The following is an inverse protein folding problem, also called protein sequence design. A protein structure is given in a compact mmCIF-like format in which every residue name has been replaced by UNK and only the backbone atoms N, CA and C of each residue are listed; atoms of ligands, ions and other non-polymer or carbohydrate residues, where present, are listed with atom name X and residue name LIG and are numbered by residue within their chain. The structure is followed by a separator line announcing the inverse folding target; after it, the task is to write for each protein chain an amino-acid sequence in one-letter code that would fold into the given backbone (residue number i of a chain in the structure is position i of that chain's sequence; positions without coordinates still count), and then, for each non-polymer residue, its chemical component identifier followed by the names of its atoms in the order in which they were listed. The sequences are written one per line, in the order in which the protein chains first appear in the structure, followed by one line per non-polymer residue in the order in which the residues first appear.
data_IF_564539726227
#
_entry.id   IF_564539726227
#
_cell.length_a   1.000
_cell.length_b   1.000
_cell.length_c   1.000
_cell.angle_alpha   90.00
_cell.angle_beta   90.00
_cell.angle_gamma   90.00
#
_symmetry.space_group_name_H-M   'P 1'
#
loop_
_entity.id
_entity.type
_entity.pdbx_description
1 polymer ?
#
# COMPACT_ATOMS: atom_id res chain seq x y z
N UNK A 1 71.55 -14.81 37.36
CA UNK A 1 70.96 -15.27 37.77
C UNK A 1 70.16 -15.25 38.40
N UNK A 2 68.77 -15.79 37.88
CA UNK A 2 67.15 -15.94 38.31
C UNK A 2 66.53 -16.65 37.55
N UNK A 3 66.74 -18.04 38.17
CA UNK A 3 65.37 -19.09 38.55
C UNK A 3 63.92 -18.92 37.62
N UNK A 4 63.72 -19.64 36.33
CA UNK A 4 62.96 -19.76 36.20
C UNK A 4 61.89 -20.59 37.03
N UNK A 5 60.44 -20.03 37.19
CA UNK A 5 59.81 -21.40 38.02
C UNK A 5 58.74 -21.74 37.00
N UNK A 6 59.20 -23.21 36.36
CA UNK A 6 57.44 -23.74 35.77
C UNK A 6 56.83 -23.79 36.95
N UNK A 7 55.30 -22.97 36.48
CA UNK A 7 54.18 -23.14 37.20
C UNK A 7 53.40 -23.95 36.37
N UNK A 8 52.66 -25.19 36.95
CA UNK A 8 51.63 -26.05 36.68
C UNK A 8 50.21 -25.74 36.30
N UNK A 9 49.99 -25.82 35.34
CA UNK A 9 48.49 -25.51 34.77
C UNK A 9 47.49 -26.08 35.44
N UNK A 10 47.66 -26.92 36.56
CA UNK A 10 46.36 -27.89 36.97
C UNK A 10 46.69 -27.19 38.66
N UNK A 11 46.88 -26.16 39.06
CA UNK A 11 47.09 -24.89 40.17
C UNK A 11 46.21 -24.12 40.29
N UNK A 12 45.77 -23.93 39.14
CA UNK A 12 44.31 -22.40 38.92
C UNK A 12 43.02 -22.98 39.25
N UNK A 13 43.08 -22.57 41.13
CA UNK A 13 41.27 -22.59 41.15
C UNK A 13 40.35 -21.38 40.57
N UNK A 14 39.14 -22.54 40.35
CA UNK A 14 37.90 -21.81 39.37
C UNK A 14 37.61 -20.11 39.45
N UNK A 15 38.16 -19.36 38.94
CA UNK A 15 37.51 -18.22 38.09
C UNK A 15 36.40 -18.12 36.82
N UNK A 16 35.63 -18.67 37.89
CA UNK A 16 33.90 -18.91 36.66
C UNK A 16 32.93 -18.14 37.67
N UNK A 17 32.65 -16.86 37.60
CA UNK A 17 31.62 -16.15 37.96
C UNK A 17 30.27 -16.65 37.53
N UNK A 18 29.90 -17.55 37.67
CA UNK A 18 28.26 -18.08 37.45
C UNK A 18 27.49 -17.27 38.05
N UNK A 19 26.64 -16.57 37.23
CA UNK A 19 25.47 -15.93 37.25
C UNK A 19 24.06 -17.22 37.25
N UNK A 20 23.77 -17.71 38.37
CA UNK A 20 22.41 -18.56 37.97
C UNK A 20 21.36 -17.28 38.09
N UNK A 21 20.91 -17.52 37.03
CA UNK A 21 19.41 -17.12 36.83
C UNK A 21 18.29 -18.11 37.54
N UNK A 22 17.54 -17.79 38.71
CA UNK A 22 16.20 -18.46 39.04
C UNK A 22 15.20 -17.72 38.43
N UNK A 23 14.83 -19.13 37.71
CA UNK A 23 12.75 -18.65 37.43
C UNK A 23 12.59 -19.40 38.52
N UNK A 24 11.44 -18.66 39.60
CA UNK A 24 10.40 -18.73 40.27
C UNK A 24 9.37 -19.59 39.73
N UNK A 25 8.75 -20.61 39.40
CA UNK A 25 7.52 -20.47 39.64
C UNK A 25 6.60 -22.15 40.39
N UNK A 26 5.81 -21.76 40.85
CA UNK A 26 5.09 -22.74 41.85
C UNK A 26 5.39 -24.11 41.77
N UNK A 27 6.08 -25.20 41.99
CA UNK A 27 6.09 -26.45 42.23
C UNK A 27 5.21 -27.75 41.32
N UNK A 28 5.44 -28.89 40.76
CA UNK A 28 7.05 -29.60 40.70
C UNK A 28 7.08 -30.22 39.19
N UNK A 29 7.74 -30.08 38.57
CA UNK A 29 8.35 -31.63 37.98
C UNK A 29 9.74 -30.63 36.50
N UNK A 30 10.38 -31.82 36.75
CA UNK A 30 11.63 -31.11 35.98
C UNK A 30 12.55 -30.06 35.32
N UNK A 31 13.55 -29.97 35.68
CA UNK A 31 14.25 -28.78 35.63
C UNK A 31 15.25 -28.90 34.71
N UNK A 32 15.36 -27.98 33.71
CA UNK A 32 16.31 -28.37 32.29
C UNK A 32 17.23 -26.96 32.63
N UNK A 33 18.32 -27.36 33.09
CA UNK A 33 19.18 -26.05 32.90
C UNK A 33 20.73 -25.94 31.73
N UNK A 34 20.00 -24.94 30.91
CA UNK A 34 20.60 -24.47 29.32
C UNK A 34 21.71 -23.98 30.22
N UNK A 35 23.17 -24.35 29.67
CA UNK A 35 24.71 -23.66 29.98
C UNK A 35 25.22 -22.99 28.22
N UNK A 36 24.83 -21.83 28.35
CA UNK A 36 25.83 -21.55 27.27
C UNK A 36 26.86 -20.84 27.35
N UNK A 37 28.05 -21.35 26.99
CA UNK A 37 29.58 -21.03 27.29
C UNK A 37 29.61 -19.29 26.13
N UNK A 38 29.92 -18.35 26.89
CA UNK A 38 30.53 -17.32 26.32
C UNK A 38 32.02 -17.33 26.65
N UNK A 39 32.06 -17.00 25.46
CA UNK A 39 33.94 -17.04 24.71
C UNK A 39 34.28 -15.64 24.44
N UNK A 40 34.78 -15.06 25.38
CA UNK A 40 35.04 -13.20 25.05
C UNK A 40 36.30 -13.31 24.21
N UNK A 41 36.17 -12.13 23.42
CA UNK A 41 37.10 -11.89 22.85
C UNK A 41 38.33 -10.45 23.24
N UNK A 42 39.19 -10.50 23.62
CA UNK A 42 39.78 -9.12 24.11
C UNK A 42 39.98 -7.81 22.98
N UNK A 43 39.05 -6.59 23.63
CA UNK A 43 39.62 -5.63 22.23
C UNK A 43 38.07 -4.95 21.81
N UNK A 44 37.15 -4.59 23.72
CA UNK A 44 36.01 -3.08 22.60
C UNK A 44 35.86 -2.61 24.29
N UNK A 45 36.90 -1.85 24.75
CA UNK A 45 37.12 -1.13 26.17
C UNK A 45 35.15 -0.04 26.02
N UNK A 46 34.69 -0.33 26.70
CA UNK A 46 32.79 0.39 26.87
C UNK A 46 33.44 1.38 27.92
N UNK A 47 33.57 2.51 27.85
CA UNK A 47 34.10 3.96 28.92
C UNK A 47 32.74 4.51 28.94
N UNK A 48 32.01 4.65 29.92
CA UNK A 48 30.97 5.82 29.89
C UNK A 48 31.05 6.82 29.52
N UNK A 49 30.26 7.50 29.05
CA UNK A 49 29.94 9.20 28.81
C UNK A 49 31.11 10.24 28.94
N UNK A 50 31.05 10.78 27.95
CA UNK A 50 31.59 12.22 27.69
C UNK A 50 30.88 13.41 26.61
N UNK A 51 30.13 14.45 27.52
CA UNK A 51 29.23 15.61 26.74
C UNK A 51 30.52 16.04 25.40
N UNK A 52 29.92 16.57 24.43
CA UNK A 52 30.26 17.23 23.11
C UNK A 52 30.62 16.19 21.98
N UNK A 53 30.14 16.47 20.75
CA UNK A 53 29.77 15.41 19.76
C UNK A 53 31.36 15.64 18.71
N UNK A 54 31.65 14.58 18.55
CA UNK A 54 32.23 13.80 17.61
C UNK A 54 32.26 12.47 17.03
N UNK A 55 31.69 11.77 16.44
CA UNK A 55 31.59 10.29 15.89
C UNK A 55 33.36 10.11 15.50
N UNK A 56 33.29 8.49 16.04
CA UNK A 56 34.17 8.23 15.60
C UNK A 56 34.43 7.10 14.24
N UNK A 57 34.46 7.81 13.02
CA UNK A 57 34.98 6.84 11.97
C UNK A 57 36.01 6.25 12.10
N UNK A 58 35.85 4.64 11.54
CA UNK A 58 36.85 3.64 10.83
C UNK A 58 36.74 2.49 10.46
N UNK A 59 37.44 2.38 9.78
CA UNK A 59 36.75 0.90 8.51
C UNK A 59 38.24 0.16 9.11
N UNK A 60 38.08 -1.32 9.34
CA UNK A 60 38.59 -2.31 8.56
C UNK A 60 38.24 -3.53 8.76
N UNK A 61 38.08 -4.18 7.61
CA UNK A 61 38.38 -5.61 7.92
C UNK A 61 38.51 -6.02 6.49
N UNK A 62 40.30 -6.97 6.18
CA UNK A 62 41.21 -7.48 5.24
C UNK A 62 40.44 -8.88 4.88
N UNK A 63 40.82 -8.80 3.30
CA UNK A 63 40.48 -9.64 2.71
C UNK A 63 41.73 -10.37 2.83
N UNK A 64 41.63 -11.94 2.97
CA UNK A 64 42.45 -13.03 2.99
C UNK A 64 41.81 -14.20 2.35
N UNK A 65 42.61 -13.95 1.20
CA UNK A 65 41.86 -15.95 0.37
C UNK A 65 42.93 -16.61 0.72
N UNK A 66 42.57 -18.07 1.06
CA UNK A 66 42.68 -19.07 1.24
C UNK A 66 41.73 -20.33 0.49
N UNK A 67 42.61 -20.96 -0.67
CA UNK A 67 42.22 -22.33 -1.06
C UNK A 67 42.78 -22.87 -0.68
N UNK A 68 42.38 -23.97 0.04
CA UNK A 68 42.68 -26.04 0.02
C UNK A 68 42.07 -26.16 1.11
N UNK A 69 40.62 -27.11 1.06
CA UNK A 69 40.27 -28.04 2.04
C UNK A 69 39.93 -29.60 0.81
N UNK A 70 40.72 -30.64 0.95
CA UNK A 70 40.81 -31.84 0.77
C UNK A 70 39.87 -32.42 1.07
N UNK A 71 38.67 -32.50 1.60
CA UNK A 71 37.54 -33.39 2.37
C UNK A 71 36.33 -33.39 1.45
N UNK A 72 35.92 -34.00 1.03
CA UNK A 72 34.43 -33.87 0.27
C UNK A 72 33.30 -34.71 1.86
N UNK A 73 32.34 -33.44 2.40
CA UNK A 73 31.58 -33.44 3.35
C UNK A 73 29.92 -33.71 2.45
N UNK A 74 29.73 -34.64 2.30
CA UNK A 74 28.26 -34.90 1.90
C UNK A 74 26.97 -33.83 2.28
N UNK A 75 26.77 -33.53 1.30
CA UNK A 75 26.05 -32.58 1.08
C UNK A 75 24.13 -33.76 1.13
N UNK A 76 23.70 -32.89 2.74
CA UNK A 76 22.34 -32.41 2.48
C UNK A 76 21.76 -31.67 2.22
N UNK A 77 21.26 -31.23 1.44
CA UNK A 77 20.26 -30.03 0.68
C UNK A 77 18.93 -29.95 1.54
N UNK A 78 18.43 -28.63 1.91
CA UNK A 78 17.68 -27.91 2.57
C UNK A 78 17.10 -27.51 3.87
N UNK A 79 17.90 -26.15 3.98
CA UNK A 79 17.23 -25.56 4.85
C UNK A 79 18.13 -23.94 4.25
N UNK A 80 17.28 -23.23 3.69
CA UNK A 80 17.23 -21.37 3.08
C UNK A 80 17.30 -21.09 4.53
N UNK A 81 17.66 -20.69 5.44
CA UNK A 81 17.67 -19.24 6.34
C UNK A 81 18.12 -17.86 5.31
N UNK A 82 17.19 -17.60 4.69
CA UNK A 82 17.29 -16.57 4.32
C UNK A 82 18.07 -15.23 5.37
N UNK A 83 19.54 -14.98 4.85
CA UNK A 83 20.12 -13.96 5.49
C UNK A 83 19.28 -12.30 5.54
N UNK A 84 18.55 -12.15 6.53
CA UNK A 84 18.04 -10.69 6.38
C UNK A 84 19.21 -9.80 6.75
N UNK A 85 19.72 -8.58 5.76
CA UNK A 85 19.98 -7.28 6.28
C UNK A 85 19.08 -6.46 7.07
N UNK A 86 19.61 -6.54 8.34
CA UNK A 86 18.79 -5.40 8.94
C UNK A 86 18.72 -4.24 8.87
N UNK A 87 17.50 -3.63 8.21
CA UNK A 87 17.59 -1.80 8.64
C UNK A 87 16.28 -1.86 9.83
N UNK A 88 16.33 -1.05 10.73
CA UNK A 88 15.84 -0.88 12.11
C UNK A 88 14.52 -0.27 11.32
N UNK A 89 13.13 -0.96 11.12
CA UNK A 89 12.02 -0.76 11.07
C UNK A 89 11.06 -1.50 12.54
N UNK A 90 10.90 -0.38 13.39
CA UNK A 90 10.23 -1.42 14.27
C UNK A 90 8.99 -2.06 13.86
N UNK A 91 9.30 -3.75 13.91
CA UNK A 91 8.19 -4.47 13.63
C UNK A 91 6.87 -4.54 14.43
N UNK A 92 5.91 -3.92 13.99
CA UNK A 92 4.28 -4.07 14.70
C UNK A 92 4.03 -5.57 14.17
N UNK A 93 4.29 -6.10 15.16
CA UNK A 93 3.22 -7.64 15.25
C UNK A 93 2.10 -7.57 15.01
N UNK A 94 1.43 -7.09 13.82
CA UNK A 94 0.01 -7.19 13.51
C UNK A 94 -0.52 -8.96 13.32
N UNK A 95 -0.57 -9.44 13.93
CA UNK A 95 -1.52 -10.61 14.20
C UNK A 95 -2.21 -10.63 13.41
N UNK A 96 -2.58 -10.93 11.94
CA UNK A 96 -3.74 -10.68 11.34
C UNK A 96 -4.09 -12.41 10.92
N UNK A 97 -5.04 -12.47 11.30
CA UNK A 97 -5.71 -14.06 10.78
C UNK A 97 -5.83 -13.44 9.09
N UNK A 98 -4.67 -14.05 8.89
CA UNK A 98 -4.82 -13.17 6.91
C UNK A 98 -5.22 -14.62 6.35
N UNK A 99 -6.58 -14.59 6.00
CA UNK A 99 -7.45 -15.43 5.50
C UNK A 99 -8.21 -15.14 4.20
N UNK A 100 -7.62 -14.34 3.26
CA UNK A 100 -8.33 -14.16 2.01
C UNK A 100 -7.51 -13.69 1.09
N UNK A 101 -6.89 -14.28 0.03
CA UNK A 101 -6.41 -13.55 -0.73
C UNK A 101 -7.25 -12.92 -1.47
N UNK A 102 -6.53 -11.18 -1.50
CA UNK A 102 -7.34 -10.20 -2.73
C UNK A 102 -7.63 -11.02 -4.08
N UNK A 103 -9.57 -10.83 -4.26
CA UNK A 103 -9.79 -11.05 -5.93
C UNK A 103 -9.11 -10.20 -6.47
N UNK A 104 -8.77 -10.44 -7.96
CA UNK A 104 -7.34 -9.48 -8.98
C UNK A 104 -8.69 -8.68 -9.07
N UNK A 105 -9.94 -9.20 -9.53
CA UNK A 105 -10.94 -7.83 -9.97
C UNK A 105 -11.26 -6.46 -9.11
N UNK A 106 -11.32 -7.09 -7.77
CA UNK A 106 -10.88 -5.97 -6.61
C UNK A 106 -9.36 -5.07 -6.68
N UNK A 107 -8.67 -6.09 -7.19
CA UNK A 107 -7.10 -4.96 -7.08
C UNK A 107 -7.39 -4.50 -8.39
N UNK A 108 -7.83 -4.51 -8.94
CA UNK A 108 -7.66 -3.66 -10.99
C UNK A 108 -8.85 -2.82 -10.43
N UNK A 109 -9.78 -2.92 -9.81
CA UNK A 109 -11.10 -1.72 -8.95
C UNK A 109 -10.64 -0.70 -8.75
N UNK A 110 -9.79 -1.13 -7.21
CA UNK A 110 -8.92 -0.79 -6.02
C UNK A 110 -7.75 0.71 -7.26
N UNK A 111 -7.12 -0.06 -8.23
CA UNK A 111 -6.19 0.50 -8.63
C UNK A 111 -6.69 1.81 -9.65
N UNK A 112 -7.68 1.40 -10.64
CA UNK A 112 -8.81 2.00 -11.43
C UNK A 112 -9.16 3.43 -10.46
N UNK A 113 -9.01 3.04 -8.70
CA UNK A 113 -9.66 4.08 -8.28
C UNK A 113 -8.29 4.91 -8.29
N UNK A 114 -7.26 4.59 -7.39
CA UNK A 114 -6.32 5.03 -6.41
C UNK A 114 -4.83 5.21 -7.04
N UNK A 115 -4.63 4.11 -7.80
CA UNK A 115 -3.33 4.11 -8.06
C UNK A 115 -3.12 4.80 -9.57
N UNK A 116 -1.10 5.06 -10.09
CA UNK A 116 -0.70 6.15 -10.72
C UNK A 116 0.17 5.30 -11.31
N UNK A 117 0.34 5.37 -13.21
CA UNK A 117 1.46 5.19 -13.85
C UNK A 117 1.93 6.02 -14.25
N UNK A 118 3.90 6.26 -13.44
CA UNK A 118 4.14 7.21 -13.89
C UNK A 118 5.32 7.38 -14.56
N UNK A 119 6.25 7.91 -15.09
CA UNK A 119 7.42 8.08 -15.86
C UNK A 119 8.16 9.75 -15.21
N UNK A 120 9.28 9.63 -14.65
CA UNK A 120 10.07 10.88 -14.30
C UNK A 120 11.18 11.01 -15.46
N UNK A 121 11.76 11.94 -15.72
CA UNK A 121 12.79 12.13 -16.39
C UNK A 121 13.43 13.39 -16.26
N UNK A 122 14.32 13.25 -14.92
CA UNK A 122 15.50 14.10 -14.83
C UNK A 122 16.66 14.23 -14.93
N UNK A 123 16.92 16.21 -15.10
CA UNK A 123 18.44 16.13 -15.45
C UNK A 123 19.26 15.50 -14.34
N UNK A 124 20.11 14.74 -14.58
CA UNK A 124 21.25 14.33 -14.01
C UNK A 124 22.24 14.01 -14.71
N UNK A 125 23.42 15.12 -14.60
CA UNK A 125 24.84 14.54 -15.26
C UNK A 125 25.75 13.47 -15.02
N UNK A 126 25.67 12.75 -14.10
CA UNK A 126 26.54 11.60 -13.79
C UNK A 126 25.96 10.76 -15.38
N UNK A 127 25.07 10.77 -15.86
CA UNK A 127 24.48 10.25 -17.08
C UNK A 127 25.04 10.47 -18.55
N UNK A 128 25.25 9.85 -19.73
CA UNK A 128 26.30 10.29 -20.38
C UNK A 128 25.27 11.34 -21.35
N UNK A 129 23.56 11.15 -21.58
CA UNK A 129 22.37 11.93 -21.72
C UNK A 129 22.51 13.52 -21.35
N UNK A 130 23.21 12.89 -20.33
CA UNK A 130 22.25 14.18 -19.03
C UNK A 130 21.23 14.31 -18.10
N UNK A 131 20.65 12.60 -18.63
CA UNK A 131 19.41 12.63 -18.53
C UNK A 131 18.99 11.29 -17.19
N UNK A 132 18.10 11.02 -16.79
CA UNK A 132 17.54 10.03 -15.94
C UNK A 132 16.18 9.45 -15.93
N UNK A 133 15.83 8.37 -16.53
CA UNK A 133 14.41 7.91 -16.66
C UNK A 133 14.78 6.86 -15.54
N UNK A 134 12.75 7.21 -14.65
CA UNK A 134 12.68 6.52 -13.74
C UNK A 134 11.11 6.27 -13.88
N UNK A 135 10.80 4.86 -13.99
CA UNK A 135 9.23 4.26 -14.09
C UNK A 135 8.70 3.96 -12.68
N UNK A 136 7.85 4.32 -12.01
CA UNK A 136 6.72 3.79 -11.12
C UNK A 136 5.78 3.41 -11.12
N UNK A 137 4.93 2.94 -10.61
CA UNK A 137 3.98 2.09 -10.39
C UNK A 137 3.91 2.52 -9.12
N UNK A 138 2.40 2.67 -8.41
CA UNK A 138 2.52 3.17 -7.44
C UNK A 138 0.95 3.86 -6.91
N UNK A 139 0.50 3.50 -5.70
CA UNK A 139 -0.94 3.90 -4.75
C UNK A 139 -0.40 4.65 -3.72
N UNK A 140 -1.05 5.47 -3.28
CA UNK A 140 -0.81 6.59 -2.25
C UNK A 140 -2.11 6.23 -1.22
N UNK A 141 -2.19 6.30 -0.19
CA UNK A 141 -3.28 6.33 0.85
C UNK A 141 -3.20 6.81 2.19
N UNK A 142 -4.19 7.27 2.80
CA UNK A 142 -4.01 7.76 4.39
C UNK A 142 -3.56 7.03 5.00
N UNK A 143 -2.40 6.51 6.11
CA UNK A 143 -2.06 5.60 7.05
C UNK A 143 -2.93 4.58 7.15
N UNK A 144 -3.77 4.87 7.80
CA UNK A 144 -5.25 4.46 8.51
C UNK A 144 -5.41 2.78 7.20
N UNK A 145 -4.85 3.50 6.19
CA UNK A 145 -5.45 1.98 5.35
C UNK A 145 -3.81 1.65 4.80
N UNK A 146 -3.32 1.22 5.98
CA UNK A 146 -1.76 0.76 5.31
C UNK A 146 -2.03 -0.89 5.48
N UNK A 147 -3.08 -1.57 6.44
CA UNK A 147 -3.40 -2.86 6.51
C UNK A 147 -3.44 -3.14 5.05
N UNK A 148 -4.39 -2.45 4.07
CA UNK A 148 -4.95 -3.29 2.62
C UNK A 148 -4.06 -2.52 1.97
N UNK A 149 -2.35 -1.60 1.84
CA UNK A 149 -1.37 -2.20 1.38
C UNK A 149 -0.66 -3.14 1.25
N UNK A 150 -0.69 -3.27 2.69
CA UNK A 150 0.12 -4.73 2.94
C UNK A 150 -0.43 -5.72 2.50
N UNK A 151 -1.72 -5.87 2.43
CA UNK A 151 -2.45 -6.99 1.67
C UNK A 151 -2.23 -6.94 0.04
N UNK A 152 -2.41 -5.97 -0.65
CA UNK A 152 -1.81 -5.67 -1.45
C UNK A 152 -0.13 -6.06 -2.21
N UNK A 153 0.56 -5.58 -1.31
CA UNK A 153 1.94 -6.26 -1.36
C UNK A 153 2.01 -7.59 -0.92
N UNK A 154 1.02 -8.37 -0.22
CA UNK A 154 1.18 -9.75 -0.34
C UNK A 154 0.71 -10.28 -1.85
N UNK A 155 -0.27 -9.57 -2.59
CA UNK A 155 -1.41 -10.37 -3.59
C UNK A 155 0.10 -10.67 -4.38
N UNK A 156 1.00 -9.44 -4.73
CA UNK A 156 1.65 -9.64 -5.62
C UNK A 156 3.28 -9.94 -5.19
N UNK A 157 2.73 -10.92 -4.44
CA UNK A 157 4.34 -11.52 -4.08
C UNK A 157 5.11 -11.21 -3.19
N UNK A 158 4.98 -10.30 -2.17
CA UNK A 158 5.84 -9.33 -1.66
C UNK A 158 6.22 -8.25 -2.57
N UNK A 159 5.75 -8.21 -3.63
CA UNK A 159 7.00 -7.01 -4.45
C UNK A 159 6.70 -5.86 -4.47
N UNK A 160 7.57 -4.80 -4.73
CA UNK A 160 7.30 -3.33 -4.12
C UNK A 160 7.64 -2.82 -2.74
N UNK A 161 7.65 -2.05 -2.69
CA UNK A 161 8.29 -1.04 -0.92
C UNK A 161 6.77 -0.30 -0.87
N UNK A 162 6.77 -0.21 0.61
CA UNK A 162 5.68 0.74 1.43
C UNK A 162 6.33 1.75 1.72
N UNK A 163 6.06 2.91 1.90
CA UNK A 163 7.07 4.01 2.64
C UNK A 163 5.88 4.51 3.38
N UNK A 164 6.09 4.84 4.46
CA UNK A 164 4.80 5.50 5.69
C UNK A 164 5.70 6.92 6.02
N UNK A 165 4.65 8.00 5.72
CA UNK A 165 4.86 9.26 6.26
C UNK A 165 4.33 9.41 7.12
N UNK A 166 4.46 9.55 8.74
CA UNK A 166 4.00 9.64 10.18
C UNK A 166 3.25 10.73 10.03
N UNK A 167 4.16 11.79 9.48
CA UNK A 167 4.04 13.03 9.79
C UNK A 167 2.58 14.08 8.74
N UNK A 168 2.53 13.56 7.62
CA UNK A 168 1.73 13.74 6.28
C UNK A 168 0.03 12.33 6.50
N UNK A 169 0.13 11.68 7.52
CA UNK A 169 -0.60 10.35 7.79
C UNK A 169 -0.45 9.66 6.65
N UNK A 170 0.53 9.20 5.80
CA UNK A 170 0.24 8.93 4.15
C UNK A 170 0.80 8.18 4.05
N UNK A 171 0.78 6.76 3.74
CA UNK A 171 1.30 5.75 3.28
C UNK A 171 1.54 5.54 1.21
N UNK A 172 2.09 5.00 1.19
CA UNK A 172 2.89 4.98 -0.55
C UNK A 172 3.03 3.49 -0.66
N UNK A 173 2.33 2.55 -1.28
CA UNK A 173 2.99 1.62 -1.65
C UNK A 173 3.42 1.77 -3.03
N UNK A 174 4.60 1.49 -3.86
CA UNK A 174 5.43 1.38 -5.00
C UNK A 174 6.37 0.52 -5.18
N UNK A 175 5.85 0.18 -6.88
CA UNK A 175 7.15 -0.94 -7.51
C UNK A 175 7.71 0.10 -8.81
N UNK A 176 8.97 0.04 -8.75
CA UNK A 176 9.89 0.79 -9.95
C UNK A 176 10.77 -0.09 -10.55
N UNK A 177 11.27 -1.53 -10.01
CA UNK A 177 11.83 -1.89 -10.44
C UNK A 177 11.09 -2.60 -11.78
N UNK A 178 12.19 -2.13 -13.08
CA UNK A 178 12.23 -2.32 -14.17
C UNK A 178 11.03 -3.83 -14.25
N UNK A 179 12.02 -4.95 -13.99
CA UNK A 179 11.81 -6.28 -14.21
C UNK A 179 10.42 -6.47 -13.57
N UNK A 180 10.09 -5.76 -12.49
CA UNK A 180 8.69 -6.43 -11.39
C UNK A 180 7.76 -5.77 -12.37
N UNK A 181 7.61 -4.29 -12.73
CA UNK A 181 6.79 -4.29 -13.72
C UNK A 181 6.66 -4.71 -14.64
N UNK A 182 7.25 -5.25 -15.60
CA UNK A 182 6.93 -6.04 -16.54
C UNK A 182 6.89 -7.28 -16.39
N UNK A 183 7.12 -8.33 -15.44
CA UNK A 183 6.58 -9.85 -15.13
C UNK A 183 5.15 -9.76 -14.08
N UNK A 184 5.25 -8.38 -13.31
CA UNK A 184 4.06 -8.47 -12.52
C UNK A 184 2.94 -7.55 -12.98
N UNK A 185 3.20 -6.08 -12.66
CA UNK A 185 2.46 -5.06 -12.79
C UNK A 185 1.65 -5.24 -14.79
N UNK A 186 2.25 -5.87 -15.64
CA UNK A 186 1.77 -5.68 -16.92
C UNK A 186 0.68 -6.71 -16.76
N UNK A 187 1.24 -7.92 -16.59
CA UNK A 187 0.95 -9.08 -16.90
C UNK A 187 -0.44 -9.29 -16.08
N UNK A 188 -0.43 -8.58 -14.72
CA UNK A 188 -2.20 -8.26 -13.86
C UNK A 188 -2.49 -7.30 -14.85
N UNK A 189 -2.62 -6.21 -15.27
CA UNK A 189 -3.27 -5.88 -16.12
C UNK A 189 -3.57 -5.96 -17.54
N UNK A 190 -2.53 -7.13 -18.66
CA UNK A 190 -3.16 -7.95 -19.40
C UNK A 190 -4.59 -8.64 -19.42
N UNK A 191 -4.38 -9.32 -18.44
CA UNK A 191 -5.39 -10.54 -17.50
C UNK A 191 -6.80 -9.29 -16.84
N UNK A 192 -6.16 -8.77 -16.05
CA UNK A 192 -7.59 -7.89 -15.39
C UNK A 192 -7.28 -6.45 -16.04
N UNK A 193 -8.23 -5.93 -17.12
CA UNK A 193 -7.94 -4.61 -18.08
C UNK A 193 -8.49 -3.75 -16.82
N UNK A 194 -8.20 -2.49 -16.75
CA UNK A 194 -8.29 -1.28 -16.23
C UNK A 194 -9.70 -0.84 -16.91
N UNK A 195 -10.66 -0.05 -16.11
CA UNK A 195 -12.04 -0.03 -16.93
C UNK A 195 -12.48 2.15 -17.06
N UNK A 196 -11.33 2.25 -16.28
CA UNK A 196 -11.39 3.97 -16.68
C UNK A 196 -10.37 4.51 -17.71
N UNK A 197 -10.54 5.79 -17.80
CA UNK A 197 -9.06 6.62 -18.70
C UNK A 197 -8.06 6.35 -18.56
N UNK A 198 -7.54 5.78 -17.30
CA UNK A 198 -6.70 5.39 -16.75
C UNK A 198 -5.96 4.04 -17.44
N UNK A 199 -6.95 3.77 -18.20
CA UNK A 199 -5.94 2.77 -19.60
C UNK A 199 -4.96 3.46 -20.64
N UNK A 200 -5.71 4.59 -21.17
CA UNK A 200 -4.64 4.58 -21.79
C UNK A 200 -3.52 5.18 -21.11
N UNK A 201 -3.24 5.75 -19.52
CA UNK A 201 -1.87 6.03 -19.41
C UNK A 201 -1.01 4.57 -18.94
N UNK A 202 -1.91 3.33 -18.62
CA UNK A 202 -1.52 2.26 -18.12
C UNK A 202 -0.79 1.82 -19.99
N UNK A 203 -1.49 1.84 -21.06
CA UNK A 203 -1.01 1.52 -22.41
C UNK A 203 0.05 2.50 -22.56
N UNK A 204 0.63 3.53 -22.65
CA UNK A 204 1.62 4.20 -23.10
C UNK A 204 2.67 4.05 -21.64
N UNK A 205 2.49 3.97 -20.60
CA UNK A 205 3.57 3.06 -19.41
C UNK A 205 3.84 2.05 -19.85
N UNK A 206 3.19 1.04 -20.59
CA UNK A 206 3.81 -0.16 -20.92
C UNK A 206 4.50 -0.11 -22.09
N UNK A 207 4.29 0.85 -23.06
CA UNK A 207 5.35 1.13 -24.17
C UNK A 207 6.82 1.95 -23.40
N UNK A 208 6.66 2.38 -22.56
CA UNK A 208 7.85 3.08 -22.03
C UNK A 208 8.37 2.10 -21.24
N UNK A 209 8.20 0.94 -20.42
CA UNK A 209 8.85 0.07 -19.82
C UNK A 209 9.15 -1.06 -20.78
N UNK A 210 8.60 -1.20 -21.91
CA UNK A 210 9.52 -2.05 -23.11
C UNK A 210 10.49 -1.25 -23.90
N UNK A 211 10.85 0.31 -23.54
CA UNK A 211 12.01 0.81 -24.13
C UNK A 211 12.85 0.46 -23.50
N UNK A 212 12.61 0.96 -21.93
CA UNK A 212 13.30 0.76 -20.53
C UNK A 212 14.02 -0.90 -20.38
N UNK A 213 13.08 -1.67 -20.57
CA UNK A 213 14.07 -3.42 -20.75
C UNK A 213 14.90 -3.22 -21.86
N UNK A 214 14.70 -2.90 -22.95
CA UNK A 214 15.52 -2.94 -23.63
C UNK A 214 16.71 -1.98 -23.88
N UNK A 215 17.06 -1.50 -23.03
CA UNK A 215 17.84 -0.18 -22.35
C UNK A 215 17.85 0.87 -23.53
N UNK A 216 16.72 1.07 -24.32
CA UNK A 216 16.79 2.26 -24.94
C UNK A 216 16.68 3.45 -24.59
N UNK A 217 16.28 3.85 -23.61
CA UNK A 217 16.46 4.78 -22.68
C UNK A 217 17.57 5.24 -22.57
N UNK A 218 18.79 5.16 -23.03
CA UNK A 218 19.90 5.39 -23.16
C UNK A 218 20.84 5.74 -23.89
N UNK A 219 19.68 5.86 -25.40
CA UNK A 219 20.18 6.24 -26.73
C UNK A 219 19.41 7.35 -26.87
N UNK A 220 19.69 8.50 -27.36
CA UNK A 220 18.91 9.81 -27.66
C UNK A 220 17.66 9.87 -28.16
N UNK A 221 17.05 9.16 -29.68
CA UNK A 221 16.22 8.13 -29.98
C UNK A 221 15.46 7.95 -28.85
N UNK A 222 15.45 6.40 -28.25
CA UNK A 222 14.95 5.72 -27.02
C UNK A 222 14.61 7.11 -25.95
N UNK A 223 14.95 7.68 -25.46
CA UNK A 223 14.78 8.86 -25.18
C UNK A 223 13.37 10.19 -25.52
N UNK A 224 13.98 10.29 -26.29
CA UNK A 224 13.38 11.61 -27.32
C UNK A 224 11.40 10.23 -27.54
N UNK A 225 11.70 9.38 -27.59
CA UNK A 225 10.83 8.36 -27.67
C UNK A 225 9.93 8.23 -26.20
N UNK A 226 10.93 8.23 -25.10
CA UNK A 226 9.93 7.91 -23.80
C UNK A 226 9.55 9.62 -23.66
N UNK A 227 10.06 10.71 -23.95
CA UNK A 227 9.63 11.87 -24.18
C UNK A 227 7.86 11.76 -24.47
N UNK A 228 8.04 11.73 -25.71
CA UNK A 228 7.28 11.78 -26.65
C UNK A 228 5.86 10.76 -25.66
N UNK A 229 6.03 9.84 -25.48
CA UNK A 229 4.95 8.97 -24.52
C UNK A 229 4.50 9.66 -23.31
N UNK A 230 5.64 10.08 -22.21
CA UNK A 230 5.12 11.01 -21.64
C UNK A 230 4.54 12.54 -21.66
N UNK A 231 4.92 13.17 -22.62
CA UNK A 231 3.84 14.10 -23.44
C UNK A 231 2.41 13.64 -23.31
N UNK A 232 2.08 12.80 -23.54
CA UNK A 232 0.70 11.93 -23.42
C UNK A 232 -0.02 11.32 -22.18
N UNK A 233 1.02 10.96 -21.33
CA UNK A 233 0.51 10.88 -19.92
C UNK A 233 0.49 11.90 -18.86
N UNK A 234 -0.76 11.53 -18.24
CA UNK A 234 -1.03 11.71 -16.88
C UNK A 234 -1.57 13.63 -17.25
N UNK A 235 -0.29 14.16 -16.61
CA UNK A 235 -0.73 15.92 -16.86
C UNK A 235 0.62 16.16 -18.14
N UNK A 236 1.44 15.46 -18.49
CA UNK A 236 2.12 15.44 -19.32
C UNK A 236 3.65 16.23 -19.03
N UNK A 237 4.70 17.10 -20.10
CA UNK A 237 6.26 17.37 -19.64
C UNK A 237 5.38 18.96 -18.61
N UNK A 238 6.64 18.65 -17.93
CA UNK A 238 7.06 20.11 -17.32
C UNK A 238 7.27 20.90 -18.19
N UNK A 239 7.19 22.33 -17.33
CA UNK A 239 7.91 23.55 -18.74
C UNK A 239 9.64 23.15 -18.76
N UNK A 240 10.24 23.19 -17.84
CA UNK A 240 11.62 22.28 -17.95
C UNK A 240 12.12 21.54 -19.08
N UNK A 241 11.03 20.01 -19.46
CA UNK A 241 11.07 18.69 -20.80
C UNK A 241 10.72 19.72 -21.84
N UNK A 242 9.42 21.11 -21.63
CA UNK A 242 9.04 21.30 -23.52
C UNK A 242 10.70 22.60 -23.61
N UNK A 243 11.25 23.19 -22.45
CA UNK A 243 12.16 23.94 -23.22
C UNK A 243 13.14 23.17 -23.63
N UNK A 244 13.74 22.23 -23.28
CA UNK A 244 14.90 21.31 -23.41
C UNK A 244 14.51 20.43 -25.23
N UNK A 245 13.26 19.62 -24.99
CA UNK A 245 12.84 19.09 -25.61
C UNK A 245 11.76 19.72 -26.45
N UNK A 246 11.63 20.88 -27.43
CA UNK A 246 10.39 21.24 -28.31
C UNK A 246 10.48 20.94 -28.71
N UNK A 247 11.00 20.29 -29.86
CA UNK A 247 10.54 19.18 -31.35
C UNK A 247 10.04 17.63 -30.65
N UNK A 248 9.14 17.86 -29.90
CA UNK A 248 8.96 16.51 -29.25
C UNK A 248 7.71 16.26 -30.09
N UNK A 249 6.91 15.09 -30.06
CA UNK A 249 5.30 14.34 -30.92
C UNK A 249 5.26 13.86 -29.72
N UNK A 250 4.04 14.31 -29.47
CA UNK A 250 2.84 13.05 -28.12
C UNK A 250 2.83 12.41 -28.84
N UNK A 251 2.82 11.28 -28.33
CA UNK A 251 2.29 9.78 -28.86
C UNK A 251 0.63 9.77 -29.01
N UNK A 252 -0.12 9.80 -29.87
CA UNK A 252 -1.71 9.38 -29.86
C UNK A 252 -1.70 8.33 -28.74
N UNK A 253 -2.60 9.32 -28.04
CA UNK A 253 -3.79 8.83 -26.74
C UNK A 253 -4.93 7.96 -26.86
N UNK A 254 -4.80 6.60 -26.51
CA UNK A 254 -6.03 5.64 -26.71
C UNK A 254 -7.24 6.15 -26.17
N UNK A 255 -8.43 6.40 -27.33
CA UNK A 255 -9.90 6.81 -26.61
C UNK A 255 -9.98 5.49 -26.53
N UNK A 256 -10.19 5.44 -24.74
CA UNK A 256 -10.78 4.34 -24.19
C UNK A 256 -12.53 4.29 -24.36
N UNK A 257 -12.86 3.71 -24.54
CA UNK A 257 -14.35 3.19 -24.28
C UNK A 257 -14.80 2.01 -23.26
N UNK A 258 -15.31 2.01 -22.44
CA UNK A 258 -16.11 0.83 -21.83
C UNK A 258 -17.19 -0.16 -22.40
N UNK A 259 -17.57 -1.04 -22.52
CA UNK A 259 -18.74 -1.53 -22.86
C UNK A 259 -19.51 -2.24 -21.83
N UNK A 260 -18.95 -2.85 -20.78
CA UNK A 260 -19.53 -2.95 -19.55
C UNK A 260 -19.28 -3.57 -18.59
N UNK A 261 -18.94 -3.89 -17.24
CA UNK A 261 -18.44 -3.81 -15.96
C UNK A 261 -18.08 -5.56 -16.18
N UNK A 262 -16.61 -6.24 -16.31
CA UNK A 262 -15.91 -7.15 -16.68
C UNK A 262 -16.39 -8.20 -15.20
N UNK A 263 -16.60 -7.29 -14.28
CA UNK A 263 -16.83 -8.63 -12.40
C UNK A 263 -17.32 -7.55 -11.74
N UNK A 264 -18.25 -8.29 -11.15
CA UNK A 264 -18.93 -7.26 -9.18
C UNK A 264 -17.58 -6.73 -8.89
N UNK A 265 -16.63 -7.68 -8.53
CA UNK A 265 -15.59 -7.59 -7.64
C UNK A 265 -14.45 -6.00 -7.72
N UNK A 266 -14.95 -6.02 -9.27
CA UNK A 266 -14.65 -4.54 -10.04
C UNK A 266 -14.88 -3.30 -9.14
N UNK A 267 -16.18 -3.17 -9.37
CA UNK A 267 -16.65 -2.71 -8.64
C UNK A 267 -16.33 -2.23 -6.95
N UNK A 268 -16.63 -2.91 -6.56
CA UNK A 268 -16.35 -3.70 -4.21
C UNK A 268 -14.82 -3.12 -4.94
N UNK A 269 -13.64 -2.60 -5.70
CA UNK A 269 -12.27 -2.63 -5.71
C UNK A 269 -12.60 -1.12 -5.74
N UNK A 270 -13.43 -0.38 -7.07
CA UNK A 270 -13.28 0.62 -7.49
C UNK A 270 -14.25 1.66 -6.45
N UNK A 271 -15.38 1.00 -5.55
CA UNK A 271 -15.83 1.70 -4.78
C UNK A 271 -15.29 2.18 -3.21
N UNK A 272 -14.47 1.25 -3.12
CA UNK A 272 -12.96 1.06 -2.07
C UNK A 272 -12.51 2.26 -2.24
N UNK A 273 -12.37 2.63 -3.14
CA UNK A 273 -11.32 4.20 -3.20
C UNK A 273 -12.61 5.10 -3.54
N UNK A 274 -13.02 5.28 -4.70
CA UNK A 274 -13.87 6.63 -4.98
C UNK A 274 -15.16 6.74 -4.45
N UNK A 275 -15.61 5.60 -3.89
CA UNK A 275 -16.99 5.32 -3.18
C UNK A 275 -16.99 6.39 -1.47
N UNK A 276 -18.40 6.50 -1.62
CA UNK A 276 -18.96 6.91 -0.04
C UNK A 276 -20.29 6.82 0.29
N UNK A 277 -20.41 6.18 1.33
CA UNK A 277 -21.63 6.21 1.81
C UNK A 277 -21.86 6.92 3.07
N UNK A 278 -22.81 7.79 3.08
CA UNK A 278 -23.11 8.74 4.03
C UNK A 278 -24.81 8.74 4.34
N UNK A 279 -24.72 9.53 5.82
CA UNK A 279 -25.89 10.14 6.49
C UNK A 279 -25.97 11.07 6.71
N UNK A 280 -27.37 11.65 5.59
CA UNK A 280 -27.74 13.10 5.71
C UNK A 280 -28.95 13.20 6.38
N UNK A 281 -28.80 14.13 7.56
CA UNK A 281 -29.98 14.28 8.46
C UNK A 281 -29.96 16.09 8.05
N UNK A 282 -31.34 16.08 7.79
CA UNK A 282 -31.60 18.16 7.24
C UNK A 282 -32.95 17.93 7.98
N UNK A 283 -33.27 19.52 8.15
CA UNK A 283 -34.27 19.78 9.38
C UNK A 283 -35.53 19.94 8.65
N UNK A 284 -36.31 19.24 8.55
CA UNK A 284 -37.71 19.29 7.75
C UNK A 284 -39.29 19.46 8.18
N UNK A 285 -39.56 20.35 7.97
CA UNK A 285 -40.86 20.62 8.49
C UNK A 285 -42.36 19.59 8.40
N UNK A 286 -41.94 18.85 7.71
CA UNK A 286 -43.01 17.53 7.09
C UNK A 286 -43.04 16.22 8.21
N UNK A 287 -41.96 16.12 8.87
CA UNK A 287 -41.63 14.95 9.57
C UNK A 287 -41.67 15.24 11.13
N UNK A 288 -42.61 14.58 11.70
CA UNK A 288 -42.91 14.60 12.85
C UNK A 288 -41.85 15.38 14.33
N UNK A 289 -40.86 14.67 13.98
CA UNK A 289 -39.91 14.90 15.04
C UNK A 289 -38.27 16.29 14.14
N UNK A 290 -39.15 16.95 13.34
CA UNK A 290 -38.83 18.05 12.97
C UNK A 290 -37.41 18.08 11.68
N UNK A 291 -36.82 16.21 11.92
CA UNK A 291 -35.82 16.01 11.13
C UNK A 291 -36.22 14.88 10.03
N UNK A 292 -35.32 15.26 8.48
CA UNK A 292 -35.59 13.40 7.91
C UNK A 292 -34.01 13.23 7.67
N UNK A 293 -34.25 11.65 7.69
CA UNK A 293 -32.75 11.03 7.51
C UNK A 293 -32.97 10.36 5.76
N UNK A 294 -31.85 10.63 5.40
CA UNK A 294 -31.40 10.31 3.93
C UNK A 294 -30.12 9.02 4.07
N UNK A 295 -30.37 8.07 4.14
CA UNK A 295 -29.11 7.20 3.25
C UNK A 295 -28.18 7.34 2.01
N UNK A 296 -27.61 7.56 1.58
CA UNK A 296 -26.70 8.00 0.34
C UNK A 296 -25.56 7.30 -0.05
N UNK A 297 -25.42 6.75 -1.01
CA UNK A 297 -24.18 6.20 -2.03
C UNK A 297 -23.97 7.05 -3.00
N UNK A 298 -22.65 7.06 -3.00
CA UNK A 298 -22.33 8.05 -4.29
C UNK A 298 -20.56 7.60 -5.01
N UNK A 299 -20.68 7.63 -5.61
CA UNK A 299 -19.41 7.59 -6.52
C UNK A 299 -18.78 8.95 -7.19
N UNK A 300 -18.11 9.31 -7.17
CA UNK A 300 -17.25 11.04 -7.76
C UNK A 300 -16.21 10.09 -8.81
N UNK A 301 -16.13 10.96 -9.67
CA UNK A 301 -15.08 10.60 -10.94
C UNK A 301 -14.80 12.02 -11.59
N UNK A 302 -13.63 12.10 -12.41
CA UNK A 302 -13.72 13.25 -13.30
C UNK A 302 -14.65 12.63 -14.75
N UNK A 303 -15.17 13.81 -14.74
CA UNK A 303 -16.25 13.76 -16.12
C UNK A 303 -15.56 13.18 -17.41
N UNK A 304 -14.45 12.64 -17.68
CA UNK A 304 -13.93 12.13 -18.50
C UNK A 304 -14.04 10.76 -18.72
N UNK A 305 -14.64 10.35 -17.70
CA UNK A 305 -15.27 8.69 -16.97
C UNK A 305 -17.08 8.50 -17.14
N UNK A 306 -17.70 9.67 -17.65
CA UNK A 306 -18.88 9.45 -17.63
C UNK A 306 -19.94 8.73 -17.90
N UNK A 307 -19.30 8.24 -18.91
CA UNK A 307 -19.61 7.14 -19.74
C UNK A 307 -19.15 5.24 -18.92
N UNK A 308 -18.69 5.38 -17.89
CA UNK A 308 -18.34 4.41 -16.85
C UNK A 308 -19.33 4.63 -15.57
N UNK A 309 -19.71 5.89 -15.34
CA UNK A 309 -20.98 6.42 -13.99
C UNK A 309 -22.11 5.65 -14.97
N UNK A 310 -22.85 5.66 -16.39
CA UNK A 310 -23.83 5.66 -17.34
C UNK A 310 -23.78 3.70 -16.60
N UNK A 311 -22.78 3.49 -17.50
CA UNK A 311 -22.42 1.82 -17.09
C UNK A 311 -23.01 1.41 -15.99
N UNK A 312 -22.09 1.88 -14.70
CA UNK A 312 -22.42 1.35 -13.30
C UNK A 312 -23.91 1.57 -12.92
N UNK A 313 -24.60 2.72 -13.56
CA UNK A 313 -25.90 2.77 -13.60
C UNK A 313 -26.57 1.46 -13.84
N UNK A 314 -26.65 1.46 -15.04
CA UNK A 314 -26.86 0.49 -16.04
C UNK A 314 -26.93 -1.11 -15.42
N UNK A 315 -25.28 -1.31 -14.63
CA UNK A 315 -25.30 -2.61 -14.00
C UNK A 315 -26.22 -2.63 -12.64
N UNK A 316 -25.98 -1.59 -11.67
CA UNK A 316 -26.86 -1.76 -10.42
C UNK A 316 -28.53 -1.44 -10.83
N UNK A 317 -28.37 -0.90 -11.91
CA UNK A 317 -30.59 -1.23 -12.17
C UNK A 317 -30.33 0.34 -11.34
N UNK A 318 -29.90 0.93 -10.94
CA UNK A 318 -30.30 2.49 -10.40
C UNK A 318 -29.23 3.71 -10.10
N UNK A 319 -30.16 4.42 -9.88
CA UNK A 319 -28.69 5.60 -9.84
C UNK A 319 -29.24 6.55 -11.05
N UNK A 320 -28.48 8.03 -10.72
CA UNK A 320 -28.69 9.35 -11.23
C UNK A 320 -27.31 9.68 -11.22
N UNK A 321 -27.04 10.13 -12.29
CA UNK A 321 -25.41 11.27 -12.19
C UNK A 321 -25.88 12.66 -12.24
N UNK A 322 -24.99 13.29 -10.97
CA UNK A 322 -24.96 14.65 -11.08
C UNK A 322 -23.91 14.92 -11.44
N UNK A 323 -23.82 16.12 -12.37
CA UNK A 323 -22.81 16.96 -12.80
C UNK A 323 -22.76 18.30 -12.18
N UNK A 324 -21.19 18.42 -11.24
CA UNK A 324 -20.58 19.46 -10.78
C UNK A 324 -20.40 20.63 -12.07
N UNK A 325 -21.54 21.69 -11.93
CA UNK A 325 -21.32 22.85 -13.14
C UNK A 325 -19.57 23.54 -13.11
N UNK A 326 -18.96 24.05 -11.82
CA UNK A 326 -18.12 24.40 -11.60
C UNK A 326 -16.73 23.64 -11.86
N UNK A 327 -16.83 21.97 -11.60
CA UNK A 327 -15.66 21.41 -11.81
C UNK A 327 -15.94 20.19 -12.85
N UNK A 328 -14.84 19.84 -13.17
CA UNK A 328 -14.88 18.42 -14.25
C UNK A 328 -14.99 17.41 -13.53
N UNK A 329 -16.39 17.32 -12.75
CA UNK A 329 -16.72 16.07 -11.74
C UNK A 329 -17.79 15.81 -12.16
N UNK A 330 -18.19 14.18 -12.26
CA UNK A 330 -19.46 13.50 -12.50
C UNK A 330 -19.60 12.61 -10.98
N UNK A 331 -20.53 12.59 -10.79
CA UNK A 331 -21.46 12.03 -9.37
C UNK A 331 -22.33 10.53 -9.67
N UNK A 332 -22.03 9.81 -9.52
CA UNK A 332 -23.52 8.98 -9.32
C UNK A 332 -23.97 8.81 -7.84
N UNK A 333 -25.47 8.55 -7.86
CA UNK A 333 -25.57 9.02 -6.91
C UNK A 333 -27.10 8.52 -6.60
N UNK A 334 -27.11 7.59 -5.57
CA UNK A 334 -28.69 6.45 -5.27
C UNK A 334 -28.64 7.39 -3.72
N UNK A 335 -29.57 7.85 -3.68
CA UNK A 335 -30.88 7.94 -2.49
C UNK A 335 -31.98 7.34 -2.16
N UNK A 336 -32.92 6.81 -3.07
CA UNK A 336 -33.94 5.78 -2.85
C UNK A 336 -33.49 4.64 -1.81
N UNK A 337 -34.12 5.05 -0.55
CA UNK A 337 -34.05 4.11 0.18
C UNK A 337 -34.60 2.63 -0.05
N UNK A 338 -35.30 2.42 -0.67
CA UNK A 338 -35.51 0.97 -1.47
C UNK A 338 -35.06 0.16 -2.08
N UNK A 339 -34.22 1.29 -2.98
CA UNK A 339 -32.95 0.77 -4.25
C UNK A 339 -31.74 0.86 -3.09
N UNK A 340 -31.19 1.50 -2.47
CA UNK A 340 -30.00 1.20 -1.26
C UNK A 340 -30.17 -0.26 -0.21
N UNK A 341 -31.74 -0.55 0.43
CA UNK A 341 -31.75 -1.39 0.95
C UNK A 341 -31.92 -2.57 0.50
N UNK A 342 -32.26 -2.84 -0.69
CA UNK A 342 -32.42 -4.21 -1.53
C UNK A 342 -31.37 -4.68 -2.64
N UNK A 343 -30.81 -3.54 -3.15
CA UNK A 343 -30.06 -3.56 -4.10
C UNK A 343 -28.35 -3.22 -3.92
N UNK A 344 -28.03 -1.98 -3.04
CA UNK A 344 -26.96 -1.71 -2.50
C UNK A 344 -26.09 -2.24 -1.61
N UNK A 345 -27.21 -2.48 -0.51
CA UNK A 345 -26.13 -3.26 0.86
C UNK A 345 -26.18 -4.94 0.19
N UNK A 346 -27.07 -5.11 -0.15
CA UNK A 346 -27.21 -6.70 -0.29
C UNK A 346 -26.11 -6.92 -1.51
N UNK A 347 -25.63 -6.40 -2.46
CA UNK A 347 -24.24 -6.28 -3.40
C UNK A 347 -23.18 -6.06 -2.85
N UNK A 348 -23.16 -5.17 -1.86
CA UNK A 348 -21.51 -4.79 -1.06
C UNK A 348 -21.50 -5.67 0.76
N UNK A 349 -22.49 -6.57 0.90
CA UNK A 349 -22.17 -7.56 1.45
C UNK A 349 -21.84 -8.71 0.69
N UNK A 350 -22.72 -9.18 -0.58
CA UNK A 350 -22.10 -10.10 -1.67
C UNK A 350 -20.38 -9.86 -2.03
N UNK A 351 -20.29 -8.92 -2.21
CA UNK A 351 -18.94 -8.24 -3.01
C UNK A 351 -18.29 -7.12 -1.85
N UNK A 352 -17.70 -7.63 -1.05
CA UNK A 352 -17.40 -6.18 0.41
C UNK A 352 -16.14 -5.79 -0.14
N UNK A 353 -16.66 -3.93 0.15
CA UNK A 353 -15.86 -3.15 0.38
C UNK A 353 -14.94 -3.84 1.25
N UNK A 354 -13.34 -3.04 1.01
CA UNK A 354 -11.78 -3.27 1.98
C UNK A 354 -11.72 -2.28 2.53
N UNK A 355 -10.72 -1.98 2.98
CA UNK A 355 -9.90 -1.00 3.87
C UNK A 355 -10.79 -0.37 5.09
N UNK A 356 -10.71 1.05 5.25
CA UNK A 356 -11.26 1.76 6.54
C UNK A 356 -12.49 1.69 5.80
N UNK A 357 -12.89 2.41 4.72
CA UNK A 357 -14.11 2.33 4.08
C UNK A 357 -15.15 1.24 4.41
N UNK A 358 -14.82 -0.03 4.60
CA UNK A 358 -15.68 -1.31 4.89
C UNK A 358 -15.99 -0.81 6.61
N UNK A 359 -15.47 -0.30 7.15
CA UNK A 359 -16.21 0.49 8.43
C UNK A 359 -17.23 1.47 8.54
N UNK A 360 -16.59 2.47 7.67
CA UNK A 360 -18.24 3.17 7.03
C UNK A 360 -19.59 2.89 6.04
N UNK A 361 -19.07 1.70 5.65
CA UNK A 361 -20.26 0.74 4.84
C UNK A 361 -21.46 0.11 6.24
N UNK A 362 -20.25 -0.57 7.18
CA UNK A 362 -21.01 -1.36 8.31
C UNK A 362 -21.77 -0.34 8.70
N UNK A 363 -21.42 0.52 9.38
CA UNK A 363 -22.12 1.51 10.30
C UNK A 363 -23.54 2.20 9.41
N UNK A 364 -23.31 2.78 8.12
CA UNK A 364 -24.39 2.93 7.03
C UNK A 364 -25.49 1.82 7.00
N UNK A 365 -24.84 0.48 7.03
CA UNK A 365 -26.02 -0.87 7.20
C UNK A 365 -26.61 -1.10 8.52
N UNK A 366 -25.63 -0.27 9.50
CA UNK A 366 -26.66 -0.30 10.85
C UNK A 366 -27.55 0.93 10.70
N UNK A 367 -27.70 1.90 10.40
CA UNK A 367 -28.27 3.29 10.09
C UNK A 367 -30.03 2.70 9.05
N UNK A 368 -29.38 1.91 8.03
CA UNK A 368 -30.28 1.48 7.33
C UNK A 368 -31.50 0.27 8.08
N UNK A 369 -30.55 -0.45 9.17
CA UNK A 369 -31.94 -1.59 9.64
C UNK A 369 -32.78 -0.71 10.72
N UNK A 370 -32.16 0.01 11.00
CA UNK A 370 -33.17 1.48 11.71
C UNK A 370 -33.88 2.18 11.43
N UNK A 371 -33.42 2.15 10.32
CA UNK A 371 -34.21 2.78 9.15
C UNK A 371 -35.30 1.94 8.30
N UNK A 372 -35.49 0.57 8.23
CA UNK A 372 -36.26 -0.29 8.10
C UNK A 372 -37.32 -0.56 9.07
N UNK A 373 -36.61 -0.44 10.92
CA UNK A 373 -37.78 -0.83 11.78
C UNK A 373 -38.62 0.80 12.29
N UNK A 374 -38.32 1.94 11.21
CA UNK A 374 -39.17 2.70 11.83
C UNK A 374 -38.29 3.80 13.13
N UNK A 375 -37.44 3.58 13.74
CA UNK A 375 -36.67 4.05 14.29
C UNK A 375 -36.27 5.71 14.49
N UNK A 376 -35.60 5.81 13.01
CA UNK A 376 -35.34 6.98 12.23
C UNK A 376 -36.55 8.02 12.65
N UNK A 377 -37.93 7.31 12.64
CA UNK A 377 -39.16 8.26 13.02
C UNK A 377 -39.52 8.96 14.65
N UNK A 378 -38.09 8.77 15.28
CA UNK A 378 -38.34 8.91 16.83
C UNK A 378 -37.08 9.26 17.18
N UNK A 379 -37.55 10.25 18.80
CA UNK A 379 -36.16 11.15 18.87
C UNK A 379 -35.03 10.49 19.45
N UNK A 380 -35.03 9.01 19.96
CA UNK A 380 -34.40 7.87 20.83
C UNK A 380 -33.12 7.40 19.49
N UNK A 381 -34.36 7.04 18.26
CA UNK A 381 -33.62 6.36 17.44
C UNK A 381 -32.96 7.69 16.70
N UNK A 382 -33.40 8.84 16.31
CA UNK A 382 -32.63 9.53 15.58
C UNK A 382 -31.25 10.27 16.09
N UNK A 383 -31.40 10.09 17.79
CA UNK A 383 -30.00 10.45 18.71
C UNK A 383 -29.23 9.14 18.55
N UNK A 384 -29.67 8.31 18.52
CA UNK A 384 -28.97 7.15 17.74
C UNK A 384 -27.83 7.54 16.35
N UNK A 385 -28.86 7.46 15.67
CA UNK A 385 -28.47 7.85 14.13
C UNK A 385 -27.13 8.37 14.35
N UNK A 386 -27.28 9.94 15.06
CA UNK A 386 -26.14 11.25 15.03
C UNK A 386 -25.32 10.29 15.79
N UNK A 387 -25.46 9.86 16.84
CA UNK A 387 -23.98 8.93 17.32
C UNK A 387 -23.78 8.35 16.42
N UNK A 388 -24.03 7.34 15.96
CA UNK A 388 -23.41 6.26 14.45
C UNK A 388 -22.62 7.41 13.15
N UNK A 389 -23.34 8.39 13.13
CA UNK A 389 -22.98 9.24 11.68
C UNK A 389 -21.58 10.03 12.67
N UNK A 390 -21.16 10.32 13.61
CA UNK A 390 -20.56 11.27 14.34
C UNK A 390 -18.87 10.80 14.06
N UNK A 391 -19.26 8.93 14.10
CA UNK A 391 -18.33 8.04 14.18
C UNK A 391 -18.04 7.94 12.48
N UNK A 392 -18.70 7.40 11.42
CA UNK A 392 -18.41 7.72 10.53
C UNK A 392 -17.65 8.68 9.61
N UNK A 393 -16.95 8.12 8.37
CA UNK A 393 -16.12 8.89 7.86
C UNK A 393 -14.99 9.70 8.31
N UNK A 394 -14.83 10.79 8.12
CA UNK A 394 -14.10 12.31 8.34
C UNK A 394 -14.34 11.80 10.11
N UNK A 395 -15.31 11.32 10.53
CA UNK A 395 -15.02 11.74 12.22
C UNK A 395 -15.03 10.52 12.81
N UNK A 396 -14.54 9.13 11.92
CA UNK A 396 -13.70 8.30 12.48
C UNK A 396 -12.31 8.37 12.89
N UNK A 397 -11.97 8.13 14.31
CA UNK A 397 -11.18 8.09 14.85
C UNK A 397 -10.19 6.79 14.79
N UNK A 398 -8.91 6.81 14.79
CA UNK A 398 -8.41 5.85 14.87
C UNK A 398 -7.29 6.30 16.08
N UNK A 399 -7.23 4.67 17.23
CA UNK A 399 -6.36 5.07 17.76
C UNK A 399 -4.66 4.73 17.67
N UNK A 400 -4.20 5.21 17.44
CA UNK A 400 -2.53 4.70 17.43
C UNK A 400 -2.15 3.90 18.79
N UNK A 401 -2.38 2.21 18.45
CA UNK A 401 -1.74 1.41 18.96
C UNK A 401 -0.44 0.77 18.51
#
# INVERSE_FOLDING_TARGET
MVISQKMSESEMGYRGSKSEFKLEVPQPTTKISNSVKEQRVDGSYFGSLSFRGERPKLRCTLMGCENSYQIKILSKQLNNRIRTFSHHAKNVNVNVKMNTLLNPWFVTGFFDAEASFHISINENKKYDLGWSVYSKFQIGLHKRDLPLLLQLQQFFCGVGQINIDSINERANFSITKISDLNNIIIPHFNEYPLQTQKTADFMLFKKAINIMLNKGHLSIEGLHRIINIKASMNLGLNDKLKSEFSNNFPVERLKFLIDNIPNPNWISGFVSGEGNFDVKIQKSKSHKIGYQVLLRFRISQHDKDIELMEILIKFLGTGQIEKDPRNSVVTLVITKFSNINNIIIPFFEKYPIQGVKQLDFLDWCKVCKLMNEGQHKKSEGLDLIRLIKTGMNTGRKFSDK
#
